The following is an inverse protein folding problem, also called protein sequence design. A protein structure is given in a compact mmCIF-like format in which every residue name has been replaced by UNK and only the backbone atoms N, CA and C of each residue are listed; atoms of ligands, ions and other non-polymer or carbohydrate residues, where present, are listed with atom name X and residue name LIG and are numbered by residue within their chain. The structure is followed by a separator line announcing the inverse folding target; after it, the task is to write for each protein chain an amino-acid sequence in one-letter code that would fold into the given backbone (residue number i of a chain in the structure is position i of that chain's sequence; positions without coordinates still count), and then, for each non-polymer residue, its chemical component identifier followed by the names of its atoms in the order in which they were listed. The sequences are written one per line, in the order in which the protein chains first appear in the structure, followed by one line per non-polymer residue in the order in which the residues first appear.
data_IF_041109254541
#
_entry.id   IF_041109254541
#
_cell.length_a   1.000
_cell.length_b   1.000
_cell.length_c   1.000
_cell.angle_alpha   90.00
_cell.angle_beta   90.00
_cell.angle_gamma   90.00
#
_symmetry.space_group_name_H-M   'P 1'
#
loop_
_entity.id
_entity.type
_entity.pdbx_description
1 polymer ?
#
# COMPACT_ATOMS: atom_id res chain seq x y z
N UNK A 1 -70.53 -3.48 21.57
CA UNK A 1 -69.58 -2.23 21.21
C UNK A 1 -68.52 -2.13 21.67
N UNK A 2 -67.66 -1.61 20.65
CA UNK A 2 -66.33 -1.42 20.75
C UNK A 2 -65.43 -2.70 21.03
N UNK A 3 -64.18 -2.64 20.02
CA UNK A 3 -62.94 -1.95 19.98
C UNK A 3 -62.15 -2.04 18.87
N UNK A 4 -62.07 -0.87 18.23
CA UNK A 4 -61.13 -0.32 17.01
C UNK A 4 -59.71 -1.28 16.76
N UNK A 5 -59.68 -1.79 15.50
CA UNK A 5 -58.27 -2.18 15.51
C UNK A 5 -57.95 -2.49 14.01
N UNK A 6 -57.36 -0.98 13.47
CA UNK A 6 -57.29 -0.83 12.51
C UNK A 6 -55.84 0.22 12.26
N UNK A 7 -54.81 0.05 12.47
CA UNK A 7 -53.44 0.18 12.09
C UNK A 7 -52.37 -0.93 11.84
N UNK A 8 -52.02 -0.19 10.48
CA UNK A 8 -51.00 -0.40 9.93
C UNK A 8 -50.21 -1.90 8.81
N UNK A 9 -50.85 -2.17 8.21
CA UNK A 9 -49.90 -3.02 7.18
C UNK A 9 -48.94 -2.54 6.46
N UNK A 10 -48.18 -2.54 6.12
CA UNK A 10 -46.75 -2.15 5.10
C UNK A 10 -45.95 -1.09 5.38
N UNK A 11 -45.59 -1.13 6.42
CA UNK A 11 -44.31 0.02 6.64
C UNK A 11 -43.04 -0.22 7.59
N UNK A 12 -42.15 -1.23 6.87
CA UNK A 12 -40.95 -1.39 7.60
C UNK A 12 -40.22 -1.68 6.57
N UNK A 13 -39.34 -1.47 6.91
CA UNK A 13 -37.22 -1.38 6.31
C UNK A 13 -37.10 -2.98 6.60
N UNK A 14 -36.36 -3.72 5.81
CA UNK A 14 -35.06 -5.02 6.24
C UNK A 14 -34.59 -4.79 7.31
N UNK A 15 -34.55 -5.78 8.10
CA UNK A 15 -33.80 -5.46 9.31
C UNK A 15 -32.25 -5.30 8.81
N UNK A 16 -32.09 -5.67 8.21
CA UNK A 16 -30.55 -5.68 7.65
C UNK A 16 -30.28 -4.63 7.02
N UNK A 17 -31.27 -3.92 7.17
CA UNK A 17 -31.01 -2.52 6.32
C UNK A 17 -30.02 -1.20 7.67
N UNK A 18 -29.56 -0.91 7.45
CA UNK A 18 -28.81 0.08 8.33
C UNK A 18 -29.26 1.02 8.50
N UNK A 19 -29.23 1.36 10.13
CA UNK A 19 -29.75 2.83 10.54
C UNK A 19 -30.17 4.38 9.91
N UNK A 20 -28.45 4.19 9.24
CA UNK A 20 -28.19 5.44 8.52
C UNK A 20 -28.92 5.46 6.92
N UNK A 21 -29.08 4.29 6.45
CA UNK A 21 -29.79 4.24 4.77
C UNK A 21 -31.37 4.34 5.39
N UNK A 22 -32.07 3.63 6.66
CA UNK A 22 -33.08 3.98 7.29
C UNK A 22 -33.53 5.68 7.07
N UNK A 23 -33.04 6.00 7.50
CA UNK A 23 -32.75 7.54 7.95
C UNK A 23 -32.72 8.50 6.74
N UNK A 24 -31.59 7.77 5.55
CA UNK A 24 -31.43 9.09 4.37
C UNK A 24 -32.90 8.53 3.36
N UNK A 25 -33.28 7.38 3.33
CA UNK A 25 -34.60 6.89 2.56
C UNK A 25 -35.86 7.53 3.08
N UNK A 26 -36.53 7.78 4.82
CA UNK A 26 -36.96 8.73 5.75
C UNK A 26 -37.22 9.87 5.20
N UNK A 27 -36.18 10.63 5.49
CA UNK A 27 -35.80 11.78 4.58
C UNK A 27 -36.30 12.72 3.26
N UNK A 28 -36.20 11.13 2.34
CA UNK A 28 -36.64 11.84 1.06
C UNK A 28 -38.05 11.61 0.82
N UNK A 29 -38.72 10.88 1.90
CA UNK A 29 -39.97 10.52 1.56
C UNK A 29 -40.50 9.28 1.67
N UNK A 30 -39.59 8.43 1.48
CA UNK A 30 -39.36 7.09 1.17
C UNK A 30 -40.02 6.23 3.19
N UNK A 31 -41.05 5.85 3.80
CA UNK A 31 -41.06 5.10 4.56
C UNK A 31 -40.94 3.74 5.19
N UNK A 32 -41.03 3.06 4.25
CA UNK A 32 -40.85 1.44 3.62
C UNK A 32 -40.61 0.82 2.38
N UNK A 33 -40.38 -0.13 2.40
CA UNK A 33 -40.36 -0.77 1.08
C UNK A 33 -41.16 -1.12 0.35
N UNK A 34 -42.25 -0.37 0.60
CA UNK A 34 -43.81 -0.40 -0.36
C UNK A 34 -43.62 1.14 -1.29
N UNK A 35 -43.00 2.06 -0.50
CA UNK A 35 -42.59 3.23 -1.44
C UNK A 35 -41.63 2.93 -2.16
N UNK A 36 -40.96 2.17 -2.17
CA UNK A 36 -39.75 2.07 -3.28
C UNK A 36 -40.75 1.36 -4.64
N UNK A 37 -42.10 0.75 -4.80
CA UNK A 37 -42.26 0.29 -5.58
C UNK A 37 -42.44 1.06 -6.83
N UNK A 38 -42.13 0.42 -7.90
CA UNK A 38 -41.43 1.34 -9.11
C UNK A 38 -40.05 2.26 -9.41
N UNK A 39 -39.66 2.34 -8.16
CA UNK A 39 -38.12 3.28 -8.09
C UNK A 39 -37.32 2.57 -8.66
N UNK A 40 -36.12 3.31 -9.78
CA UNK A 40 -35.37 2.52 -10.15
C UNK A 40 -33.88 2.03 -9.26
N UNK A 41 -33.27 1.28 -8.94
CA UNK A 41 -31.80 1.29 -8.02
C UNK A 41 -30.95 2.57 -8.28
N UNK A 42 -30.79 3.39 -9.31
CA UNK A 42 -29.73 4.30 -9.42
C UNK A 42 -30.50 5.60 -8.82
N UNK A 43 -32.32 6.02 -8.43
CA UNK A 43 -32.86 6.95 -7.78
C UNK A 43 -32.66 6.55 -6.04
N UNK A 44 -32.79 5.23 -5.66
CA UNK A 44 -32.31 4.95 -4.72
C UNK A 44 -31.17 5.33 -4.11
N UNK A 45 -29.97 4.80 -4.92
CA UNK A 45 -28.62 5.22 -5.25
C UNK A 45 -28.43 6.89 -4.75
N UNK A 46 -28.96 7.48 -5.23
CA UNK A 46 -28.65 9.08 -5.87
C UNK A 46 -29.32 9.68 -3.77
N UNK A 47 -29.37 8.84 -2.84
CA UNK A 47 -30.19 9.12 -1.95
C UNK A 47 -28.70 9.58 -1.09
N UNK A 48 -28.42 10.63 -0.11
CA UNK A 48 -27.05 10.24 0.21
C UNK A 48 -27.03 9.84 1.95
N UNK A 49 -26.38 8.61 1.70
CA UNK A 49 -26.44 8.08 3.07
C UNK A 49 -26.85 6.45 2.73
N UNK A 50 -27.28 6.31 2.00
CA UNK A 50 -27.67 5.14 0.76
C UNK A 50 -26.47 4.74 0.32
N UNK A 51 -25.85 3.28 0.79
CA UNK A 51 -24.63 2.98 0.30
C UNK A 51 -25.38 1.28 -0.52
N UNK A 52 -24.16 0.76 -0.87
CA UNK A 52 -23.81 -0.32 -1.80
C UNK A 52 -24.08 -1.56 -1.52
N UNK A 53 -24.29 -1.35 -0.05
CA UNK A 53 -24.93 -2.41 0.83
C UNK A 53 -26.08 -2.59 1.12
N UNK A 54 -26.71 -1.37 1.30
CA UNK A 54 -28.09 -0.87 1.81
C UNK A 54 -28.90 -0.94 0.18
N UNK A 55 -28.73 -0.63 -0.64
CA UNK A 55 -29.18 -1.46 -2.30
C UNK A 55 -29.38 -2.52 -2.63
N UNK A 56 -28.20 -3.31 -1.94
CA UNK A 56 -28.22 -5.03 -2.33
C UNK A 56 -29.42 -5.58 -1.66
N UNK A 57 -29.03 -5.18 -0.08
CA UNK A 57 -30.23 -5.30 0.82
C UNK A 57 -31.73 -5.23 0.34
N UNK A 58 -32.42 -3.69 -0.02
CA UNK A 58 -33.26 -3.13 -0.73
C UNK A 58 -33.80 -3.99 -1.91
N UNK A 59 -32.86 -4.74 -2.84
CA UNK A 59 -33.30 -5.18 -3.68
C UNK A 59 -33.77 -6.95 -3.61
N UNK A 60 -32.54 -7.36 -2.95
CA UNK A 60 -33.49 -8.43 -2.36
C UNK A 60 -34.64 -8.84 -1.79
N UNK A 61 -34.98 -7.89 -1.15
CA UNK A 61 -36.26 -7.60 -0.33
C UNK A 61 -37.52 -6.92 -1.61
N UNK A 62 -36.97 -6.46 -2.03
CA UNK A 62 -38.19 -6.11 -3.58
C UNK A 62 -38.70 -7.19 -3.72
N UNK A 63 -37.26 -7.85 -4.52
CA UNK A 63 -37.34 -8.92 -5.06
C UNK A 63 -38.06 -10.24 -4.77
N UNK A 64 -38.66 -10.75 -3.08
CA UNK A 64 -38.64 -11.36 -2.04
C UNK A 64 -40.15 -10.40 -2.26
N UNK A 65 -40.73 -9.60 -2.42
CA UNK A 65 -41.56 -9.01 -2.27
C UNK A 65 -42.71 -9.09 -3.74
N UNK A 66 -41.80 -9.48 -4.56
CA UNK A 66 -42.76 -9.65 -5.89
C UNK A 66 -42.64 -8.35 -6.66
N UNK A 67 -42.14 -6.77 -6.29
CA UNK A 67 -42.01 -5.83 -6.38
C UNK A 67 -40.68 -5.24 -7.04
N UNK A 68 -40.24 -6.09 -7.77
CA UNK A 68 -38.49 -5.80 -8.12
C UNK A 68 -38.44 -4.35 -8.48
N UNK A 69 -36.78 -3.60 -8.22
CA UNK A 69 -37.09 -2.23 -9.08
C UNK A 69 -37.60 -2.15 -10.22
N UNK A 70 -37.58 -0.89 -10.93
CA UNK A 70 -37.72 -0.63 -12.37
C UNK A 70 -36.87 -1.05 -12.97
N UNK A 71 -35.70 -1.22 -12.81
CA UNK A 71 -34.57 -1.54 -13.29
C UNK A 71 -33.68 -2.54 -13.28
N UNK A 72 -34.47 -3.57 -12.57
CA UNK A 72 -33.66 -4.77 -12.14
C UNK A 72 -33.74 -5.83 -12.88
N UNK A 73 -34.08 -5.66 -14.66
CA UNK A 73 -33.78 -6.00 -15.42
C UNK A 73 -32.77 -6.00 -16.51
N UNK A 74 -31.51 -4.81 -15.89
CA UNK A 74 -30.65 -3.99 -16.52
C UNK A 74 -29.45 -5.24 -16.39
N UNK A 75 -29.42 -5.58 -14.81
CA UNK A 75 -28.26 -6.72 -14.85
C UNK A 75 -27.22 -5.73 -13.72
N UNK A 76 -26.20 -6.73 -13.37
CA UNK A 76 -25.29 -6.11 -12.24
C UNK A 76 -24.61 -5.00 -12.51
N UNK A 77 -23.85 -5.01 -14.05
CA UNK A 77 -23.19 -4.12 -14.83
C UNK A 77 -23.93 -2.97 -14.97
N UNK A 78 -24.92 -2.82 -15.20
CA UNK A 78 -25.79 -1.48 -15.55
C UNK A 78 -26.31 -0.72 -14.91
N UNK A 79 -26.21 -0.73 -13.44
CA UNK A 79 -26.52 -0.03 -12.35
C UNK A 79 -25.28 0.43 -11.45
N UNK A 80 -23.73 -0.14 -11.31
CA UNK A 80 -22.58 -0.33 -11.52
C UNK A 80 -22.02 1.25 -11.91
N UNK A 81 -22.29 1.27 -13.46
CA UNK A 81 -22.23 2.31 -14.30
C UNK A 81 -22.85 3.39 -14.08
N UNK A 82 -23.93 3.55 -13.80
CA UNK A 82 -25.28 4.39 -13.47
C UNK A 82 -25.19 5.07 -12.21
N UNK A 83 -24.82 4.12 -11.44
CA UNK A 83 -24.18 5.09 -9.79
C UNK A 83 -22.91 5.48 -10.30
N UNK A 84 -22.18 4.85 -10.88
CA UNK A 84 -20.89 6.01 -11.15
C UNK A 84 -21.10 6.80 -11.77
N UNK A 85 -21.81 7.54 -12.96
CA UNK A 85 -22.37 8.25 -13.69
C UNK A 85 -23.35 9.22 -12.71
N UNK A 86 -23.74 8.58 -11.85
CA UNK A 86 -24.63 9.83 -10.34
C UNK A 86 -23.89 9.94 -9.43
N UNK A 87 -22.05 9.78 -9.53
CA UNK A 87 -21.38 10.31 -8.58
C UNK A 87 -20.72 9.59 -6.99
N UNK A 88 -21.63 8.19 -7.26
CA UNK A 88 -21.23 7.20 -6.69
C UNK A 88 -19.75 6.84 -6.39
N UNK A 89 -18.73 7.41 -5.06
CA UNK A 89 -17.53 7.54 -5.14
C UNK A 89 -16.95 9.05 -4.42
N UNK A 90 -17.48 9.81 -4.91
CA UNK A 90 -17.31 11.22 -3.65
C UNK A 90 -18.02 11.10 -2.45
N UNK A 91 -16.90 10.07 -2.12
CA UNK A 91 -17.19 10.80 -0.31
C UNK A 91 -16.30 11.88 0.22
N UNK A 92 -17.23 12.86 1.17
CA UNK A 92 -17.40 14.24 0.79
C UNK A 92 -15.60 14.80 1.29
N UNK A 93 -15.88 15.85 0.88
CA UNK A 93 -14.78 17.23 1.60
C UNK A 93 -16.10 18.29 1.09
N UNK A 94 -16.39 19.08 2.42
CA UNK A 94 -17.00 20.28 2.77
C UNK A 94 -15.74 21.11 1.73
N UNK A 95 -16.40 22.42 1.03
CA UNK A 95 -15.78 23.06 0.14
C UNK A 95 -14.64 23.81 0.86
N UNK A 96 -13.13 23.07 0.29
CA UNK A 96 -12.25 24.57 0.31
C UNK A 96 -12.13 25.51 -0.83
N UNK A 97 -12.15 26.79 -0.89
CA UNK A 97 -12.11 27.58 -1.72
C UNK A 97 -11.00 27.53 -2.83
N UNK A 98 -11.17 27.52 -3.91
CA UNK A 98 -9.63 27.66 -4.72
C UNK A 98 -8.49 26.56 -5.16
N UNK A 99 -8.98 25.64 -6.08
CA UNK A 99 -8.71 24.98 -7.09
C UNK A 99 -9.45 24.41 -8.23
N UNK A 100 -9.22 24.82 -9.47
CA UNK A 100 -9.83 24.20 -10.70
C UNK A 100 -10.04 22.83 -10.83
N UNK A 101 -10.84 22.28 -10.86
CA UNK A 101 -11.56 20.84 -11.01
C UNK A 101 -9.96 20.14 -12.20
N UNK A 102 -9.80 18.91 -11.41
CA UNK A 102 -8.72 18.41 -12.76
C UNK A 102 -9.70 17.93 -13.72
N UNK A 103 -9.18 18.00 -15.42
CA UNK A 103 -9.99 17.89 -16.69
C UNK A 103 -10.24 16.27 -16.61
N UNK A 104 -10.93 16.09 -17.57
CA UNK A 104 -11.40 14.91 -18.13
C UNK A 104 -10.18 14.54 -18.86
N UNK A 105 -9.98 12.90 -18.24
CA UNK A 105 -8.60 12.08 -19.33
C UNK A 105 -9.07 12.28 -20.93
N UNK A 106 -8.35 13.31 -21.78
CA UNK A 106 -7.68 13.09 -22.83
C UNK A 106 -7.12 11.56 -23.26
N UNK A 107 -8.04 11.25 -24.34
CA UNK A 107 -7.49 10.07 -24.69
C UNK A 107 -6.94 10.12 -26.28
N UNK A 108 -6.20 10.75 -26.13
CA UNK A 108 -5.88 11.75 -27.59
C UNK A 108 -3.66 10.89 -27.08
N UNK A 109 -3.61 10.26 -28.49
CA UNK A 109 -1.93 9.49 -28.21
C UNK A 109 -0.96 10.76 -27.58
N UNK A 110 -0.86 10.83 -26.64
CA UNK A 110 0.32 11.92 -26.01
C UNK A 110 1.38 11.97 -26.95
N UNK A 111 1.88 13.01 -27.51
CA UNK A 111 2.93 13.05 -28.71
C UNK A 111 3.75 12.34 -27.96
N UNK A 112 5.09 11.52 -27.90
CA UNK A 112 6.25 11.09 -27.12
C UNK A 112 7.52 12.90 -26.91
N UNK A 113 7.56 12.85 -25.82
CA UNK A 113 8.48 13.89 -24.87
C UNK A 113 9.99 13.54 -25.36
N UNK A 114 10.33 14.04 -26.61
CA UNK A 114 12.27 13.69 -27.04
C UNK A 114 12.25 12.42 -27.59
N UNK A 115 13.03 12.13 -28.40
CA UNK A 115 13.27 10.77 -29.50
C UNK A 115 13.87 9.90 -28.55
N UNK A 116 12.79 8.48 -28.55
CA UNK A 116 13.00 7.12 -27.62
C UNK A 116 14.96 6.83 -28.23
N UNK A 117 15.21 6.74 -26.98
CA UNK A 117 16.61 6.33 -26.81
C UNK A 117 17.14 4.66 -26.31
N UNK A 118 18.15 3.97 -26.90
CA UNK A 118 18.24 2.74 -26.45
C UNK A 118 19.81 2.87 -25.14
N UNK A 119 18.77 2.12 -23.83
CA UNK A 119 19.86 1.72 -22.98
C UNK A 119 20.12 0.29 -23.18
N UNK A 120 21.75 0.48 -23.09
CA UNK A 120 22.53 -0.43 -22.51
C UNK A 120 22.63 -1.22 -21.18
N UNK A 121 22.33 -2.25 -20.89
CA UNK A 121 21.81 -2.61 -19.26
C UNK A 121 22.43 -3.91 -19.37
N UNK A 122 23.72 -4.55 -19.13
CA UNK A 122 24.61 -5.37 -18.83
C UNK A 122 24.63 -6.33 -20.23
N UNK A 123 24.65 -5.66 -21.06
CA UNK A 123 24.42 -6.21 -22.26
C UNK A 123 22.85 -6.69 -23.19
N UNK A 124 22.19 -5.69 -22.43
CA UNK A 124 20.66 -5.88 -22.56
C UNK A 124 20.03 -4.59 -23.25
N UNK A 125 19.58 -4.47 -24.18
CA UNK A 125 19.07 -2.86 -24.89
C UNK A 125 17.93 -3.05 -24.58
N UNK A 126 17.89 -1.93 -23.37
CA UNK A 126 16.52 -1.77 -22.90
C UNK A 126 15.57 -0.18 -23.90
N UNK A 127 14.47 0.08 -24.50
CA UNK A 127 14.14 1.11 -25.13
C UNK A 127 13.32 1.87 -24.60
N UNK A 128 14.04 3.02 -24.31
CA UNK A 128 13.28 4.29 -23.36
C UNK A 128 12.65 5.27 -24.30
N UNK A 129 11.34 5.12 -24.40
CA UNK A 129 10.52 6.01 -25.10
C UNK A 129 9.98 7.24 -24.28
N UNK A 130 10.15 8.61 -25.12
CA UNK A 130 9.42 9.30 -23.68
C UNK A 130 10.77 10.22 -22.94
N UNK A 131 12.04 10.17 -23.18
CA UNK A 131 12.99 10.35 -22.35
C UNK A 131 12.53 11.32 -21.71
N UNK A 132 12.28 12.65 -22.43
CA UNK A 132 12.08 13.71 -21.81
C UNK A 132 11.07 14.19 -21.23
N UNK A 133 10.11 13.77 -20.88
CA UNK A 133 8.65 13.51 -20.31
C UNK A 133 9.03 13.92 -18.53
N UNK A 134 8.85 14.85 -18.38
CA UNK A 134 8.80 15.45 -16.72
C UNK A 134 8.08 14.88 -15.73
N UNK A 135 8.63 14.14 -14.91
CA UNK A 135 8.52 13.19 -13.74
C UNK A 135 8.79 14.09 -12.51
N UNK A 136 9.12 14.76 -12.07
CA UNK A 136 9.11 15.64 -11.01
C UNK A 136 9.62 16.93 -11.61
N UNK A 137 8.20 18.02 -11.46
CA UNK A 137 8.08 18.89 -11.79
C UNK A 137 8.54 19.86 -11.48
N UNK A 138 8.75 20.20 -10.12
CA UNK A 138 9.62 21.08 -8.95
C UNK A 138 11.11 20.76 -9.48
N UNK A 139 11.53 19.75 -9.84
CA UNK A 139 12.82 19.77 -10.01
C UNK A 139 13.56 19.65 -11.57
N UNK A 140 12.29 19.33 -12.47
CA UNK A 140 12.70 19.17 -14.20
C UNK A 140 12.82 18.05 -14.39
N UNK A 141 13.08 17.01 -13.01
CA UNK A 141 13.63 15.57 -13.48
C UNK A 141 12.59 14.95 -14.73
N UNK A 142 13.29 14.03 -15.61
CA UNK A 142 13.01 13.53 -16.65
C UNK A 142 12.50 11.77 -15.82
N UNK A 143 11.31 11.65 -17.15
CA UNK A 143 12.01 10.03 -17.20
C UNK A 143 13.06 9.31 -17.20
N UNK A 144 13.89 10.01 -17.95
CA UNK A 144 15.50 9.92 -18.47
C UNK A 144 16.27 9.14 -17.18
N UNK A 145 16.29 11.31 -16.48
CA UNK A 145 16.71 11.07 -14.96
C UNK A 145 16.47 9.83 -14.29
N UNK A 146 14.83 9.37 -13.84
CA UNK A 146 14.37 8.65 -13.12
C UNK A 146 15.38 7.35 -13.36
N UNK A 147 15.32 6.71 -15.18
CA UNK A 147 16.51 5.53 -15.46
C UNK A 147 18.18 5.19 -14.95
N UNK A 148 18.41 6.46 -14.98
CA UNK A 148 19.88 6.98 -14.62
C UNK A 148 20.38 6.56 -13.48
N UNK A 149 19.54 7.38 -12.88
CA UNK A 149 19.28 7.22 -11.09
C UNK A 149 18.96 5.54 -11.04
N UNK A 150 18.49 4.67 -11.42
CA UNK A 150 18.37 3.31 -10.93
C UNK A 150 19.83 2.61 -11.82
N UNK A 151 20.17 3.15 -12.92
CA UNK A 151 21.19 2.45 -13.26
C UNK A 151 22.72 2.97 -12.49
N UNK A 152 22.62 4.01 -11.86
CA UNK A 152 23.55 4.66 -11.21
C UNK A 152 23.73 3.54 -9.63
N UNK A 153 22.74 3.18 -8.91
CA UNK A 153 22.54 2.85 -7.92
C UNK A 153 22.29 1.00 -8.02
N UNK A 154 22.33 0.66 -9.32
CA UNK A 154 22.23 -0.15 -9.89
C UNK A 154 22.36 -1.81 -8.92
N UNK A 155 23.47 -1.88 -8.14
CA UNK A 155 23.82 -3.31 -7.45
C UNK A 155 23.04 -2.76 -6.46
N UNK A 156 22.86 -2.16 -5.99
CA UNK A 156 22.05 -1.69 -4.18
C UNK A 156 20.45 -2.13 -4.82
N UNK A 157 19.82 -1.32 -5.61
CA UNK A 157 18.19 -2.04 -6.10
C UNK A 157 18.09 -3.01 -6.51
N UNK A 158 18.95 -3.90 -7.26
CA UNK A 158 18.80 -5.06 -7.62
C UNK A 158 19.53 -5.96 -6.31
N UNK A 159 19.67 -6.06 -5.64
CA UNK A 159 19.99 -6.64 -4.24
C UNK A 159 18.85 -6.58 -3.26
N UNK A 160 18.17 -5.26 -3.10
CA UNK A 160 17.21 -5.19 -2.74
C UNK A 160 15.33 -5.64 -3.17
N UNK A 161 15.55 -5.98 -4.86
CA UNK A 161 14.23 -6.87 -5.75
C UNK A 161 14.59 -8.14 -5.87
N UNK A 162 15.94 -8.71 -6.06
CA UNK A 162 16.73 -10.07 -6.94
C UNK A 162 15.34 -10.79 -6.66
N UNK A 163 14.88 -11.48 -7.19
CA UNK A 163 14.08 -12.50 -7.37
C UNK A 163 12.55 -12.35 -6.84
N UNK A 164 12.49 -11.29 -6.00
CA UNK A 164 11.69 -10.92 -4.96
C UNK A 164 10.38 -10.32 -6.18
N UNK A 165 9.05 -11.08 -6.05
CA UNK A 165 7.75 -10.56 -6.60
C UNK A 165 7.29 -9.16 -5.98
N UNK A 166 7.40 -8.33 -7.24
CA UNK A 166 7.49 -6.60 -7.14
C UNK A 166 6.26 -5.74 -7.45
N UNK A 167 5.42 -5.24 -6.71
CA UNK A 167 4.29 -4.53 -6.57
C UNK A 167 5.14 -2.69 -7.56
N UNK A 168 4.64 -3.05 -8.63
CA UNK A 168 5.20 -1.21 -9.44
C UNK A 168 4.03 -0.83 -9.33
N UNK A 169 4.75 0.94 -8.95
CA UNK A 169 4.02 2.30 -8.50
C UNK A 169 4.00 2.83 -9.83
N UNK A 170 3.48 3.29 -10.63
CA UNK A 170 3.84 4.32 -11.94
C UNK A 170 3.30 4.94 -11.94
N UNK A 171 3.99 5.83 -12.68
CA UNK A 171 3.11 7.17 -12.71
C UNK A 171 3.24 7.68 -14.63
N UNK A 172 2.29 7.25 -15.55
CA UNK A 172 2.60 7.34 -16.85
C UNK A 172 2.74 8.59 -17.20
N UNK A 173 2.17 9.73 -16.30
CA UNK A 173 1.72 11.29 -16.93
C UNK A 173 2.85 12.10 -16.09
N UNK A 174 3.75 11.45 -14.80
CA UNK A 174 4.92 12.02 -13.73
C UNK A 174 3.59 11.72 -12.83
N UNK A 175 4.19 12.91 -11.68
CA UNK A 175 3.92 13.02 -10.44
C UNK A 175 2.58 14.15 -9.99
N UNK A 176 2.73 14.90 -10.96
CA UNK A 176 1.24 15.50 -11.53
C UNK A 176 -0.09 14.60 -12.47
N UNK A 177 0.39 13.12 -12.77
CA UNK A 177 -0.66 12.64 -12.71
C UNK A 177 -1.15 11.35 -11.83
N UNK A 178 -1.62 11.00 -12.35
CA UNK A 178 -2.85 9.54 -11.62
C UNK A 178 -1.22 8.67 -10.99
N UNK A 179 -1.54 8.07 -10.10
CA UNK A 179 -0.33 7.02 -9.54
C UNK A 179 -1.15 5.47 -10.00
N UNK A 180 -0.46 4.75 -10.86
CA UNK A 180 -1.27 3.50 -10.35
C UNK A 180 -0.11 2.48 -10.33
N UNK A 181 -1.25 1.61 -9.41
CA UNK A 181 -0.73 0.29 -8.53
C UNK A 181 -0.65 -0.66 -9.60
N UNK A 182 0.40 -1.33 -9.64
CA UNK A 182 0.27 -2.66 -10.54
C UNK A 182 1.17 -3.86 -9.98
N UNK A 183 0.50 -4.87 -9.53
CA UNK A 183 0.62 -5.91 -9.30
C UNK A 183 1.05 -6.66 -10.62
N UNK A 184 0.25 -7.10 -11.13
CA UNK A 184 0.30 -7.93 -12.60
C UNK A 184 1.51 -7.42 -13.63
N UNK A 185 1.85 -8.22 -14.27
CA UNK A 185 2.68 -7.66 -15.24
C UNK A 185 2.07 -7.27 -16.40
N UNK A 186 2.19 -6.44 -17.07
CA UNK A 186 1.03 -5.85 -18.27
C UNK A 186 1.31 -6.89 -19.63
N UNK A 187 0.23 -6.98 -20.35
CA UNK A 187 0.21 -7.34 -21.73
C UNK A 187 1.35 -7.11 -22.29
N UNK A 188 2.25 -7.82 -23.36
CA UNK A 188 3.24 -7.15 -24.34
C UNK A 188 4.66 -6.76 -23.46
N UNK A 189 5.02 -7.42 -22.35
CA UNK A 189 6.29 -7.05 -21.73
C UNK A 189 7.05 -7.90 -22.30
N UNK A 190 8.68 -7.93 -22.54
CA UNK A 190 8.96 -8.59 -22.93
C UNK A 190 9.87 -9.72 -22.45
N UNK A 191 9.88 -11.05 -23.71
CA UNK A 191 10.13 -12.39 -22.64
C UNK A 191 10.91 -12.66 -21.86
N UNK A 192 12.36 -11.77 -22.02
CA UNK A 192 13.13 -11.92 -20.90
C UNK A 192 12.43 -11.53 -19.53
N UNK A 193 11.62 -10.53 -19.54
CA UNK A 193 11.02 -9.78 -18.37
C UNK A 193 10.34 -11.06 -17.10
N UNK A 194 11.37 -11.45 -16.04
CA UNK A 194 11.20 -12.65 -15.54
C UNK A 194 9.70 -12.05 -14.63
N UNK A 195 8.67 -13.14 -14.46
CA UNK A 195 7.53 -13.10 -13.39
C UNK A 195 7.73 -14.13 -12.39
N UNK A 196 7.17 -14.28 -11.30
CA UNK A 196 6.64 -14.82 -10.55
C UNK A 196 5.03 -15.05 -10.25
N UNK A 197 4.16 -16.41 -10.16
CA UNK A 197 2.87 -16.10 -9.99
C UNK A 197 3.18 -16.43 -8.45
N UNK A 198 1.64 -15.49 -7.52
CA UNK A 198 0.92 -14.76 -6.65
C UNK A 198 -0.05 -15.72 -6.28
N UNK A 199 -0.78 -17.07 -6.14
CA UNK A 199 -2.40 -16.92 -5.88
C UNK A 199 -2.72 -16.29 -4.56
N UNK A 200 -3.60 -16.34 -4.97
CA UNK A 200 -4.62 -15.83 -3.66
C UNK A 200 -5.88 -16.37 -3.36
N UNK A 201 -5.73 -17.35 -2.82
CA UNK A 201 -6.85 -18.16 -2.87
C UNK A 201 -8.41 -18.53 -2.14
N UNK A 202 -7.85 -17.20 -1.57
CA UNK A 202 -9.74 -16.67 -0.68
C UNK A 202 -10.33 -15.58 -1.99
N UNK A 203 -9.87 -15.50 -2.85
CA UNK A 203 -10.74 -14.91 -4.29
C UNK A 203 -10.46 -15.84 -5.43
N UNK A 204 -9.79 -16.85 -4.86
CA UNK A 204 -9.88 -17.21 -6.34
C UNK A 204 -8.71 -16.46 -7.48
N UNK A 205 -8.01 -16.28 -7.28
CA UNK A 205 -7.00 -14.81 -8.13
C UNK A 205 -5.61 -15.72 -8.12
N UNK A 206 -5.16 -15.07 -9.15
CA UNK A 206 -3.60 -15.03 -9.11
C UNK A 206 -3.37 -13.60 -9.47
N UNK A 207 -1.99 -13.58 -9.29
CA UNK A 207 -1.36 -12.41 -10.36
C UNK A 207 0.00 -12.87 -11.18
N UNK A 208 0.38 -12.84 -12.11
CA UNK A 208 1.94 -12.99 -12.41
C UNK A 208 2.29 -11.57 -12.56
N UNK A 209 3.47 -11.65 -11.03
CA UNK A 209 4.17 -9.78 -10.95
C UNK A 209 5.48 -10.07 -11.46
N UNK A 210 5.59 -8.82 -11.61
CA UNK A 210 7.80 -8.74 -11.65
C UNK A 210 7.98 -9.36 -10.62
N UNK A 211 9.23 -10.21 -11.36
CA UNK A 211 10.59 -10.67 -10.19
C UNK A 211 11.55 -10.25 -10.62
N UNK A 212 12.66 -9.21 -10.52
CA UNK A 212 13.33 -8.69 -11.26
C UNK A 212 14.53 -10.03 -11.15
N UNK A 213 15.41 -10.01 -11.74
CA UNK A 213 17.01 -10.69 -11.61
C UNK A 213 17.79 -10.19 -12.47
N UNK A 214 17.99 -9.12 -13.33
CA UNK A 214 18.35 -8.32 -13.69
C UNK A 214 18.29 -7.06 -13.57
N UNK A 215 19.64 -6.05 -13.56
CA UNK A 215 19.29 -4.54 -13.57
C UNK A 215 18.09 -3.90 -14.93
N UNK A 216 18.40 -4.55 -15.97
CA UNK A 216 17.28 -4.49 -17.20
C UNK A 216 16.14 -4.52 -16.76
N UNK A 217 15.48 -5.05 -15.82
CA UNK A 217 14.44 -5.83 -15.45
C UNK A 217 13.94 -4.40 -14.72
N UNK A 218 14.24 -3.93 -13.80
CA UNK A 218 14.23 -2.61 -13.40
C UNK A 218 13.87 -1.37 -14.43
N UNK A 219 15.35 -0.99 -15.15
CA UNK A 219 15.29 0.06 -16.06
C UNK A 219 13.69 -0.37 -17.20
N UNK A 220 13.76 -1.54 -17.47
CA UNK A 220 12.53 -2.04 -18.27
C UNK A 220 11.65 -1.37 -17.57
N UNK A 221 10.66 -1.63 -16.36
CA UNK A 221 10.20 -0.92 -15.38
C UNK A 221 9.85 0.61 -15.26
N UNK A 222 10.95 1.21 -15.46
CA UNK A 222 10.91 2.08 -15.34
C UNK A 222 10.79 2.65 -16.86
N UNK A 223 10.82 2.48 -17.80
CA UNK A 223 10.20 2.52 -19.05
C UNK A 223 8.65 2.05 -19.35
N UNK A 224 7.98 1.67 -18.28
CA UNK A 224 6.65 1.41 -17.84
C UNK A 224 6.35 2.25 -17.34
N UNK A 225 7.18 3.29 -16.95
CA UNK A 225 6.90 4.18 -15.48
C UNK A 225 7.08 4.26 -14.11
N UNK A 226 7.30 3.12 -14.06
CA UNK A 226 7.25 2.65 -12.51
C UNK A 226 8.23 3.99 -12.06
N UNK A 227 8.13 4.67 -10.76
CA UNK A 227 8.94 5.30 -9.98
C UNK A 227 9.30 4.61 -8.71
N UNK A 228 8.14 4.03 -7.98
CA UNK A 228 8.47 3.26 -6.81
C UNK A 228 8.05 1.62 -7.04
N UNK A 229 9.17 1.02 -6.48
CA UNK A 229 9.43 -0.24 -6.31
C UNK A 229 8.88 -1.13 -4.73
N UNK A 230 8.31 -1.81 -4.47
CA UNK A 230 7.28 -2.46 -3.57
C UNK A 230 7.41 -4.01 -3.52
N UNK A 231 8.58 -4.72 -3.01
CA UNK A 231 8.77 -5.98 -3.46
C UNK A 231 8.01 -6.38 -2.21
N UNK A 232 7.60 -7.89 -2.26
CA UNK A 232 7.51 -8.71 -0.95
C UNK A 232 8.61 -9.30 -0.35
N UNK A 233 8.12 -9.67 1.00
CA UNK A 233 9.18 -9.45 1.62
C UNK A 233 9.72 -11.49 1.33
N UNK A 234 9.51 -11.92 0.14
CA UNK A 234 9.95 -13.63 -0.20
C UNK A 234 10.32 -13.01 -1.10
N UNK A 235 11.09 -14.89 -1.42
CA UNK A 235 11.59 -14.99 -2.90
C UNK A 235 10.87 -15.78 -4.22
N UNK A 236 10.84 -15.71 -5.03
CA UNK A 236 9.94 -16.35 -6.27
C UNK A 236 10.55 -18.06 -5.98
N UNK A 237 11.93 -18.31 -5.21
CA UNK A 237 11.77 -20.02 -5.18
C UNK A 237 10.79 -20.24 -4.02
N UNK A 238 10.35 -19.47 -3.31
CA UNK A 238 9.28 -19.59 -2.68
C UNK A 238 8.49 -18.41 -1.86
N UNK A 239 7.29 -18.24 -2.51
CA UNK A 239 6.49 -17.26 -2.15
C UNK A 239 5.34 -17.20 -1.06
N UNK A 240 5.34 -18.26 -0.25
CA UNK A 240 4.75 -18.38 1.14
C UNK A 240 5.55 -18.80 2.20
N UNK A 241 6.95 -18.58 2.40
CA UNK A 241 8.12 -18.11 3.16
C UNK A 241 8.51 -16.86 3.40
N UNK A 242 8.75 -16.35 3.99
CA UNK A 242 9.66 -14.94 4.23
C UNK A 242 10.51 -15.06 4.32
N UNK A 243 11.58 -14.46 3.52
CA UNK A 243 13.63 -14.74 4.34
C UNK A 243 13.80 -13.51 4.77
N UNK A 244 12.80 -12.12 4.57
CA UNK A 244 12.76 -11.24 5.25
C UNK A 244 12.07 -10.98 5.99
N UNK A 245 12.40 -10.28 7.46
CA UNK A 245 11.81 -9.73 8.49
C UNK A 245 11.48 -8.33 8.64
N UNK A 246 10.51 -7.22 8.60
CA UNK A 246 10.65 -5.89 8.04
C UNK A 246 10.40 -5.37 9.87
N UNK A 247 10.96 -4.04 10.33
CA UNK A 247 10.28 -3.46 11.44
C UNK A 247 10.37 -2.10 10.70
N UNK A 248 9.17 -1.51 10.86
CA UNK A 248 8.66 -0.42 10.39
C UNK A 248 8.46 0.34 11.30
N UNK A 249 9.04 1.87 11.20
CA UNK A 249 8.86 2.82 12.42
C UNK A 249 7.55 3.96 12.11
N UNK A 250 6.59 3.90 11.80
CA UNK A 250 6.08 5.29 11.50
C UNK A 250 5.81 5.84 12.81
N UNK A 251 5.91 7.29 12.31
CA UNK A 251 5.54 8.45 13.48
C UNK A 251 4.29 8.71 12.86
N UNK A 252 3.29 8.82 14.38
CA UNK A 252 1.92 9.22 14.22
C UNK A 252 1.98 11.00 13.78
N UNK A 253 0.76 11.82 13.49
CA UNK A 253 0.87 12.87 12.81
C UNK A 253 1.55 14.20 14.01
N UNK A 254 1.51 13.87 15.03
CA UNK A 254 2.80 14.96 15.69
C UNK A 254 4.17 13.96 16.23
N UNK A 255 4.42 13.01 15.84
CA UNK A 255 5.51 12.80 15.49
C UNK A 255 6.63 12.88 14.98
N UNK A 256 8.04 13.95 15.33
CA UNK A 256 8.84 14.08 14.28
C UNK A 256 9.94 13.02 13.94
N UNK A 257 10.91 13.48 13.09
CA UNK A 257 11.70 12.14 12.85
C UNK A 257 12.58 12.26 14.03
N UNK A 258 13.17 12.90 14.58
CA UNK A 258 13.71 12.36 15.91
C UNK A 258 13.04 11.44 16.88
N UNK A 259 12.12 11.66 17.13
CA UNK A 259 11.13 10.28 17.92
C UNK A 259 11.42 9.23 16.80
N UNK A 260 11.54 9.31 15.62
CA UNK A 260 11.39 8.12 15.00
C UNK A 260 13.25 7.32 14.82
N UNK A 261 14.32 8.17 14.98
CA UNK A 261 15.46 7.72 15.64
C UNK A 261 16.05 7.57 17.26
N UNK A 262 14.90 8.07 18.52
CA UNK A 262 15.05 7.89 19.01
C UNK A 262 14.49 6.01 19.33
N UNK A 263 13.63 5.85 18.99
CA UNK A 263 12.51 4.25 18.35
C UNK A 263 13.29 3.10 18.24
N UNK A 264 14.01 4.32 16.47
CA UNK A 264 15.37 3.13 15.92
C UNK A 264 16.00 2.82 17.00
N UNK A 265 17.26 3.86 17.64
CA UNK A 265 17.99 3.38 18.15
C UNK A 265 17.70 2.62 19.02
N UNK A 266 16.71 2.44 20.08
CA UNK A 266 16.41 1.28 20.96
C UNK A 266 15.97 -0.37 20.30
N UNK A 267 15.15 0.08 19.23
CA UNK A 267 15.58 -0.99 18.23
C UNK A 267 16.34 -2.06 17.85
N UNK A 268 17.64 -1.11 17.54
CA UNK A 268 19.13 -1.74 17.43
C UNK A 268 19.72 -1.98 18.81
N UNK A 269 19.40 -1.14 19.89
CA UNK A 269 19.98 -2.39 21.05
C UNK A 269 18.97 -3.77 21.16
N UNK A 270 17.61 -3.69 21.26
CA UNK A 270 17.29 -5.19 20.99
C UNK A 270 17.88 -5.93 20.13
N UNK A 271 18.20 -5.52 18.35
CA UNK A 271 18.40 -6.48 17.68
C UNK A 271 19.90 -6.81 18.45
N UNK A 272 20.97 -5.93 18.88
CA UNK A 272 22.17 -6.56 19.51
C UNK A 272 22.01 -7.49 20.29
N UNK A 273 21.02 -7.01 21.88
CA UNK A 273 21.09 -8.09 22.67
C UNK A 273 20.60 -9.18 22.22
N UNK A 274 19.80 -9.81 20.71
CA UNK A 274 19.47 -10.63 20.41
C UNK A 274 20.34 -11.32 19.52
N UNK A 275 21.59 -10.61 19.32
CA UNK A 275 22.80 -11.20 18.17
C UNK A 275 22.29 -11.17 17.09
N UNK A 276 21.51 -10.14 16.21
CA UNK A 276 20.91 -9.97 15.02
C UNK A 276 21.11 -8.44 14.65
N UNK A 277 22.06 -8.95 13.63
CA UNK A 277 22.31 -7.62 12.16
C UNK A 277 20.88 -6.82 11.57
N UNK A 278 20.16 -5.84 11.97
CA UNK A 278 19.43 -4.96 11.42
C UNK A 278 20.47 -4.47 10.23
N UNK A 279 19.18 -3.91 9.45
CA UNK A 279 19.98 -3.09 8.47
C UNK A 279 18.90 -2.14 7.89
N UNK A 280 19.40 -0.67 8.43
CA UNK A 280 18.20 0.65 8.80
C UNK A 280 18.45 1.24 7.32
N UNK A 281 17.40 1.88 6.90
CA UNK A 281 16.62 2.54 6.00
C UNK A 281 16.14 3.71 6.11
N UNK A 282 16.38 5.14 5.23
CA UNK A 282 15.18 5.76 5.63
C UNK A 282 13.78 5.28 4.57
N UNK A 283 12.64 5.26 5.02
CA UNK A 283 11.46 5.60 4.39
C UNK A 283 11.30 6.20 2.78
N UNK A 284 12.04 7.27 2.67
CA UNK A 284 12.30 8.51 1.78
C UNK A 284 10.85 9.19 2.04
N UNK A 285 9.81 8.94 3.12
CA UNK A 285 8.48 9.59 3.59
C UNK A 285 8.97 9.94 4.85
N UNK A 286 8.01 9.88 6.03
CA UNK A 286 8.66 10.29 7.54
C UNK A 286 8.85 9.21 8.37
N UNK A 287 8.94 7.76 8.00
CA UNK A 287 9.13 7.52 8.91
C UNK A 287 10.72 6.49 8.56
N UNK A 288 10.86 5.39 9.26
CA UNK A 288 12.33 4.67 8.80
C UNK A 288 12.20 3.32 9.23
N UNK A 289 12.12 2.39 8.13
CA UNK A 289 12.62 1.00 8.01
C UNK A 289 13.87 0.35 8.73
N UNK A 290 13.58 -0.95 9.01
CA UNK A 290 14.81 -2.03 9.53
C UNK A 290 14.72 -3.47 8.70
N UNK A 291 15.52 -3.79 7.96
CA UNK A 291 15.50 -5.08 7.08
C UNK A 291 16.17 -5.83 8.43
N UNK A 292 15.85 -7.38 8.42
CA UNK A 292 16.44 -8.18 9.31
C UNK A 292 16.17 -9.57 7.69
N UNK A 293 17.60 -10.34 7.64
CA UNK A 293 17.56 -11.55 6.87
C UNK A 293 17.30 -12.91 7.74
N UNK A 294 16.31 -13.50 7.45
CA UNK A 294 15.27 -14.10 8.21
C UNK A 294 15.72 -16.05 7.38
N UNK A 295 15.56 -17.02 8.02
CA UNK A 295 15.53 -18.23 7.39
C UNK A 295 14.34 -18.33 6.99
N UNK A 296 14.19 -19.05 5.55
CA UNK A 296 13.01 -18.68 4.72
C UNK A 296 12.02 -20.76 5.23
N UNK A 297 12.27 -20.61 6.94
CA UNK A 297 11.20 -21.34 7.22
C UNK A 297 10.06 -21.35 7.81
N UNK A 298 9.36 -20.01 7.82
CA UNK A 298 8.21 -19.90 8.76
C UNK A 298 7.40 -19.19 7.54
N UNK A 299 6.48 -19.30 8.05
CA UNK A 299 5.15 -18.51 6.90
C UNK A 299 5.04 -17.19 7.65
N UNK A 300 3.96 -16.53 6.36
CA UNK A 300 4.02 -15.06 7.23
C UNK A 300 3.27 -14.76 8.58
N UNK A 301 2.16 -15.61 8.72
CA UNK A 301 1.96 -15.65 10.19
C UNK A 301 2.86 -15.26 11.44
N UNK A 302 3.75 -16.18 11.05
CA UNK A 302 4.66 -16.07 11.96
C UNK A 302 5.60 -15.18 12.09
N UNK A 303 6.20 -14.70 10.39
CA UNK A 303 6.67 -13.60 11.06
C UNK A 303 6.23 -12.29 11.64
N UNK A 304 4.96 -12.27 10.94
CA UNK A 304 3.92 -10.99 11.70
C UNK A 304 4.13 -11.42 13.34
N UNK A 305 3.74 -12.56 13.67
CA UNK A 305 3.93 -12.91 15.17
C UNK A 305 5.46 -12.79 16.11
N UNK A 306 6.38 -12.75 15.31
CA UNK A 306 7.68 -12.69 15.81
C UNK A 306 7.88 -10.85 15.63
N UNK A 307 7.64 -10.41 14.76
CA UNK A 307 7.87 -9.13 14.59
C UNK A 307 7.02 -8.36 15.64
N UNK A 308 5.90 -8.77 15.97
CA UNK A 308 5.02 -7.86 17.11
C UNK A 308 5.40 -8.37 18.37
N UNK A 309 6.18 -9.88 18.38
CA UNK A 309 6.84 -10.08 20.03
C UNK A 309 8.02 -8.89 20.00
N UNK A 310 8.74 -8.65 19.35
CA UNK A 310 9.96 -7.54 19.15
C UNK A 310 9.44 -6.05 19.17
N UNK A 311 8.16 -5.78 18.09
CA UNK A 311 8.03 -4.17 19.07
C UNK A 311 7.40 -4.03 19.87
N UNK A 312 6.39 -5.42 20.66
CA UNK A 312 6.03 -5.10 22.02
C UNK A 312 7.52 -4.82 23.07
N UNK A 313 8.05 -5.62 22.94
CA UNK A 313 9.30 -5.33 23.44
C UNK A 313 10.20 -4.07 23.58
N UNK A 314 10.32 -3.37 22.38
CA UNK A 314 10.66 -1.81 21.91
C UNK A 314 9.70 -1.06 22.94
N UNK A 315 8.28 -1.22 22.23
CA UNK A 315 7.50 0.14 22.96
C UNK A 315 7.42 -0.51 25.08
N UNK A 316 7.71 -1.85 25.04
CA UNK A 316 7.65 -1.50 26.89
C UNK A 316 9.06 -0.97 27.07
N UNK A 317 9.95 -0.88 26.32
CA UNK A 317 11.14 -0.07 27.02
C UNK A 317 10.76 1.97 26.94
N UNK A 318 10.23 2.21 26.12
CA UNK A 318 10.22 3.28 25.37
C UNK A 318 8.23 4.06 25.19
N UNK A 319 7.45 3.50 26.69
CA UNK A 319 6.29 3.52 26.79
C UNK A 319 5.47 5.21 26.65
N UNK A 320 6.12 6.20 26.53
CA UNK A 320 5.86 7.28 26.33
C UNK A 320 6.43 7.72 24.71
N UNK A 321 6.69 7.12 24.33
CA UNK A 321 7.00 7.64 22.71
C UNK A 321 6.89 6.51 21.56
N UNK A 322 6.68 5.27 22.15
CA UNK A 322 6.19 4.32 21.05
C UNK A 322 4.77 3.37 21.10
N UNK A 323 4.17 2.83 20.75
CA UNK A 323 3.20 1.73 20.31
C UNK A 323 2.77 0.84 19.18
N UNK A 324 2.57 -0.03 20.05
CA UNK A 324 2.01 -1.32 19.03
C UNK A 324 0.25 -1.37 19.35
N UNK A 325 -0.33 -0.26 19.70
CA UNK A 325 -2.02 -0.15 19.20
C UNK A 325 -2.40 -0.08 17.93
N UNK A 326 -3.50 -1.12 17.87
CA UNK A 326 -3.92 -1.77 16.59
C UNK A 326 -4.64 -0.49 15.73
N UNK A 327 -5.88 0.12 16.62
CA UNK A 327 -6.38 1.19 15.89
C UNK A 327 -5.86 2.81 15.98
N UNK A 328 -5.67 2.92 14.94
CA UNK A 328 -5.34 3.99 14.61
C UNK A 328 -5.83 5.19 15.40
N UNK A 329 -7.37 5.69 15.82
CA UNK A 329 -7.56 6.23 16.20
C UNK A 329 -7.12 6.24 17.90
N UNK A 330 -6.70 5.09 18.54
CA UNK A 330 -6.21 5.29 19.79
C UNK A 330 -5.12 5.24 19.61
N UNK A 331 -4.14 5.36 18.84
CA UNK A 331 -2.63 6.03 19.09
C UNK A 331 -2.49 7.34 19.58
N UNK A 332 -1.44 7.29 20.10
CA UNK A 332 -0.79 8.69 20.89
C UNK A 332 -0.52 9.27 19.93
N UNK A 333 -1.10 10.61 18.98
CA UNK A 333 -0.59 11.45 18.11
C UNK A 333 1.26 11.68 18.11
N UNK A 334 1.77 11.83 18.92
CA UNK A 334 3.07 11.92 19.54
C UNK A 334 3.57 10.35 19.89
N UNK A 335 3.11 9.44 19.46
CA UNK A 335 3.94 7.80 19.44
C UNK A 335 4.53 7.88 17.77
N UNK A 336 5.45 7.20 18.06
CA UNK A 336 5.99 6.08 16.92
C UNK A 336 5.01 4.91 16.94
N UNK A 337 4.59 4.52 15.62
CA UNK A 337 4.28 3.66 15.72
C UNK A 337 4.88 2.49 15.14
N UNK A 338 4.89 0.96 15.71
CA UNK A 338 6.13 -0.19 15.22
C UNK A 338 5.09 -0.78 14.42
N UNK A 339 4.91 -0.78 13.27
CA UNK A 339 3.97 -1.77 12.23
C UNK A 339 4.35 -2.75 11.85
N UNK A 340 3.99 -3.56 12.86
CA UNK A 340 4.31 -5.23 12.49
C UNK A 340 3.60 -5.38 11.44
N UNK A 341 2.24 -5.10 11.03
CA UNK A 341 1.41 -5.40 10.14
C UNK A 341 2.52 -5.69 8.60
N UNK A 342 3.53 -4.57 8.33
CA UNK A 342 4.14 -4.57 7.47
C UNK A 342 4.82 -5.84 6.83
N UNK A 343 4.64 -7.09 8.06
CA UNK A 343 5.24 -8.51 7.63
C UNK A 343 4.08 -9.72 7.20
N UNK A 344 2.62 -8.67 7.29
CA UNK A 344 1.44 -9.73 6.68
C UNK A 344 1.43 -9.75 5.37
N UNK A 345 0.82 -11.14 4.66
CA UNK A 345 0.78 -11.15 3.14
C UNK A 345 0.36 -9.99 2.45
N UNK A 346 0.64 -10.06 1.42
CA UNK A 346 0.08 -8.63 0.43
C UNK A 346 0.67 -7.30 0.75
N UNK A 347 1.52 -7.37 2.03
CA UNK A 347 2.17 -6.07 2.76
C UNK A 347 3.70 -5.47 2.49
N UNK A 348 3.87 -4.83 1.09
CA UNK A 348 4.49 -4.23 0.80
C UNK A 348 5.10 -2.97 0.97
N UNK A 349 6.78 -2.97 1.38
CA UNK A 349 7.26 -1.64 1.83
C UNK A 349 8.13 -1.03 0.43
N UNK A 350 8.20 0.06 0.06
CA UNK A 350 9.45 0.85 -0.87
C UNK A 350 10.62 -0.12 -0.78
N UNK A 351 11.10 -0.39 -1.76
CA UNK A 351 12.80 -0.98 -1.30
C UNK A 351 13.28 0.19 -1.24
N UNK A 352 15.11 -1.01 -0.56
CA UNK A 352 15.78 -0.27 -0.83
C UNK A 352 16.30 0.50 -1.62
N UNK A 353 16.73 2.00 -2.16
CA UNK A 353 17.10 2.50 -2.99
C UNK A 353 15.49 2.68 -4.58
N UNK A 354 14.70 2.73 -3.61
CA UNK A 354 13.26 3.01 -4.47
C UNK A 354 13.30 4.69 -4.38
N UNK A 355 13.00 5.31 -5.17
CA UNK A 355 12.07 6.32 -5.34
C UNK A 355 11.04 6.36 -4.72
N UNK A 356 10.55 7.79 -3.76
CA UNK A 356 8.83 7.65 -4.00
C UNK A 356 8.90 8.48 -4.65
N UNK A 357 7.41 8.41 -5.11
CA UNK A 357 6.34 9.17 -5.82
C UNK A 357 6.41 10.73 -5.35
N UNK A 358 7.33 11.30 -4.58
CA UNK A 358 6.86 12.54 -3.85
C UNK A 358 7.38 13.79 -4.46
N UNK A 359 6.93 14.97 -4.42
CA UNK A 359 7.70 16.12 -5.48
C UNK A 359 8.66 16.26 -5.05
N UNK A 360 9.69 16.46 -3.79
CA UNK A 360 10.76 16.73 -2.99
C UNK A 360 11.70 15.20 -3.76
N UNK A 361 11.26 14.56 -4.51
CA UNK A 361 12.09 12.61 -5.20
C UNK A 361 13.03 12.21 -4.33
N UNK A 362 12.72 12.28 -2.90
CA UNK A 362 13.35 11.79 -1.93
C UNK A 362 13.38 10.02 -1.98
N UNK A 363 14.36 9.47 -1.55
CA UNK A 363 14.65 7.75 -1.85
C UNK A 363 14.39 7.03 -0.45
N UNK A 364 14.01 5.99 -0.63
CA UNK A 364 13.79 5.07 0.61
C UNK A 364 15.40 4.37 0.34
N UNK A 365 16.14 5.47 1.23
CA UNK A 365 18.04 5.29 1.15
C UNK A 365 18.35 4.49 2.16
N UNK A 366 19.01 3.34 2.18
CA UNK A 366 20.12 2.54 2.57
C UNK A 366 20.59 3.72 3.66
N UNK A 367 21.44 3.42 5.08
CA UNK A 367 22.10 4.30 5.73
C UNK A 367 23.09 3.26 6.68
N UNK A 368 23.95 3.85 7.42
CA UNK A 368 24.46 2.68 8.30
C UNK A 368 24.12 2.95 10.10
N UNK A 369 24.30 2.65 10.52
CA UNK A 369 23.16 2.62 12.23
C UNK A 369 24.44 3.70 12.83
N UNK A 370 25.47 3.94 12.70
CA UNK A 370 26.15 5.14 12.91
C UNK A 370 25.81 6.42 12.50
N UNK A 371 24.78 6.65 11.19
CA UNK A 371 23.92 7.62 10.26
C UNK A 371 23.25 7.94 11.06
N UNK A 372 22.68 7.33 12.14
CA UNK A 372 21.59 7.68 12.46
C UNK A 372 20.78 8.91 12.92
N UNK A 373 21.86 9.33 13.74
CA UNK A 373 21.84 10.39 14.60
C UNK A 373 21.58 11.55 13.44
N UNK A 374 22.97 11.78 12.71
CA UNK A 374 22.68 12.60 11.91
C UNK A 374 21.84 12.57 10.35
N UNK A 375 21.42 12.11 10.06
CA UNK A 375 20.21 11.73 9.04
C UNK A 375 19.46 12.64 8.19
N UNK A 376 18.82 13.70 7.38
CA UNK A 376 18.40 13.65 7.62
C UNK A 376 17.31 13.28 5.64
N UNK A 377 16.30 12.21 6.05
CA UNK A 377 15.86 11.72 5.17
C UNK A 377 15.28 13.24 3.68
N UNK A 378 15.11 14.37 4.06
CA UNK A 378 15.27 15.06 2.80
C UNK A 378 16.15 15.30 2.25
N UNK A 379 17.25 15.17 2.43
CA UNK A 379 18.86 15.01 1.75
C UNK A 379 19.06 14.42 1.28
N UNK A 380 18.03 12.80 0.89
CA UNK A 380 18.44 11.67 0.04
C UNK A 380 17.41 11.82 -0.89
N UNK A 381 17.77 12.41 -1.91
CA UNK A 381 17.63 12.24 -3.11
C UNK A 381 17.51 11.56 -4.46
N UNK A 382 16.73 11.75 -5.73
CA UNK A 382 17.17 11.32 -7.22
C UNK A 382 18.46 11.88 -7.02
N UNK A 383 18.97 13.49 -6.95
CA UNK A 383 20.09 14.57 -7.28
C UNK A 383 21.14 13.84 -6.36
N UNK A 384 20.93 13.14 -5.33
CA UNK A 384 22.25 13.50 -4.11
C UNK A 384 22.91 11.65 -3.88
N UNK A 385 21.84 10.52 -3.92
CA UNK A 385 22.03 9.41 -3.77
C UNK A 385 23.07 8.67 -4.06
N UNK A 386 22.60 9.11 -5.86
CA UNK A 386 24.06 8.43 -6.92
C UNK A 386 25.42 8.76 -6.41
N UNK A 387 25.86 10.12 -6.48
CA UNK A 387 26.73 10.50 -5.69
C UNK A 387 27.48 9.68 -4.22
N UNK A 388 26.72 9.71 -3.63
CA UNK A 388 26.95 8.79 -2.17
C UNK A 388 27.13 7.65 -2.15
N UNK A 389 25.98 6.73 -3.33
CA UNK A 389 26.36 5.11 -3.91
C UNK A 389 28.04 4.73 -4.16
N UNK A 390 28.17 6.03 -5.04
CA UNK A 390 29.60 5.84 -6.05
C UNK A 390 30.30 5.86 -4.55
N UNK A 391 30.36 6.72 -3.56
CA UNK A 391 31.45 7.48 -2.61
C UNK A 391 31.87 5.86 -1.39
N UNK A 392 30.24 5.49 -1.18
CA UNK A 392 30.49 4.85 -0.10
C UNK A 392 29.93 3.04 -0.19
N UNK A 393 29.43 3.37 -1.06
CA UNK A 393 28.76 1.68 -1.91
C UNK A 393 27.75 1.51 -1.19
N UNK A 394 27.19 0.19 -1.31
CA UNK A 394 25.64 -0.26 -0.55
C UNK A 394 26.23 -0.10 1.35
N UNK A 395 25.02 0.36 1.90
CA UNK A 395 25.63 -0.06 3.39
C UNK A 395 24.49 -1.27 3.70
N UNK A 396 23.78 -2.10 3.10
CA UNK A 396 22.67 -3.48 2.93
C UNK A 396 23.89 -4.44 2.26
N UNK A 397 24.83 -4.11 1.80
CA UNK A 397 25.36 -5.11 0.66
C UNK A 397 25.80 -6.29 1.52
N UNK A 398 25.77 -6.59 2.87
CA UNK A 398 26.28 -8.00 3.58
C UNK A 398 24.88 -8.30 3.96
N UNK A 399 23.87 -7.91 3.91
CA UNK A 399 21.93 -8.20 4.21
C UNK A 399 21.90 -10.03 3.79
N UNK A 400 22.23 -10.26 3.02
CA UNK A 400 22.59 -11.87 2.55
C UNK A 400 23.88 -12.59 2.98
N UNK A 401 24.33 -12.61 3.96
CA UNK A 401 25.49 -13.17 4.58
C UNK A 401 25.23 -13.86 5.63
N UNK A 402 24.01 -13.56 6.46
CA UNK A 402 23.43 -14.12 7.37
C UNK A 402 22.10 -14.08 7.64
N UNK A 403 22.00 -15.32 7.90
CA UNK A 403 20.24 -15.65 7.76
C UNK A 403 20.11 -15.82 9.13
N UNK A 404 18.91 -15.28 10.28
CA UNK A 404 18.77 -15.24 11.74
C UNK A 404 17.54 -16.17 11.76
N UNK A 405 17.20 -16.66 13.10
CA UNK A 405 15.94 -17.28 13.20
C UNK A 405 15.23 -16.13 13.95
N UNK A 406 14.03 -17.11 14.04
CA UNK A 406 12.71 -16.36 14.74
C UNK A 406 12.52 -17.07 16.32
N UNK A 407 12.93 -18.07 16.49
CA UNK A 407 12.54 -18.49 17.79
C UNK A 407 12.37 -17.96 18.58
N UNK A 408 12.76 -17.02 19.06
CA UNK A 408 13.28 -16.49 20.12
C UNK A 408 12.62 -14.75 20.11
N UNK A 409 11.71 -14.70 19.50
CA UNK A 409 11.06 -13.59 18.82
C UNK A 409 9.39 -14.04 19.02
N UNK A 410 9.05 -15.72 19.06
CA UNK A 410 8.17 -16.30 18.78
C UNK A 410 8.05 -16.44 20.21
N UNK A 411 8.79 -16.97 21.11
CA UNK A 411 8.63 -16.97 22.64
C UNK A 411 8.32 -15.49 23.20
N UNK A 412 9.00 -14.84 22.81
CA UNK A 412 8.35 -13.38 23.14
C UNK A 412 6.86 -13.09 23.01
N UNK A 413 6.43 -13.34 21.84
CA UNK A 413 5.08 -13.25 21.51
C UNK A 413 4.52 -14.23 21.90
N UNK A 414 4.57 -15.57 22.70
CA UNK A 414 3.77 -16.22 23.50
C UNK A 414 4.02 -15.59 25.32
N UNK A 415 4.57 -15.12 25.42
CA UNK A 415 4.78 -14.16 26.67
C UNK A 415 3.58 -13.04 26.57
N UNK A 416 3.23 -12.01 25.44
CA UNK A 416 2.92 -11.02 25.29
C UNK A 416 1.36 -11.54 25.07
N UNK A 417 1.29 -12.23 24.19
CA UNK A 417 -0.04 -12.90 24.37
C UNK A 417 -0.93 -13.28 25.59
N UNK A 418 0.02 -14.18 26.76
CA UNK A 418 -0.31 -14.81 27.29
C UNK A 418 -0.70 -13.52 28.73
N UNK A 419 -0.02 -12.15 28.55
CA UNK A 419 -0.09 -10.84 29.61
C UNK A 419 -1.20 -10.00 28.75
N UNK A 420 -1.66 -10.00 27.70
CA UNK A 420 -2.31 -8.98 27.25
C UNK A 420 -3.65 -9.51 27.15
N UNK A 421 -4.11 -10.86 26.97
CA UNK A 421 -5.74 -10.94 26.78
C UNK A 421 -5.97 -11.50 25.23
N UNK A 422 -6.87 -11.85 24.82
CA UNK A 422 -7.00 -12.18 23.44
C UNK A 422 -7.36 -10.58 23.11
N UNK A 423 -5.77 -10.13 22.35
CA UNK A 423 -6.01 -8.73 21.42
C UNK A 423 -5.12 -9.07 20.43
N UNK A 424 -4.85 -9.74 19.61
CA UNK A 424 -4.69 -9.99 18.39
C UNK A 424 -5.62 -9.39 17.57
N UNK A 425 -6.11 -8.20 17.27
CA UNK A 425 -7.06 -8.09 16.30
C UNK A 425 -7.04 -8.91 14.69
N UNK A 426 -8.12 -9.48 14.80
CA UNK A 426 -7.54 -10.35 13.03
C UNK A 426 -7.28 -10.19 12.32
N UNK A 427 -6.89 -10.24 11.68
CA UNK A 427 -6.00 -9.65 10.36
C UNK A 427 -7.41 -9.91 9.54
N UNK A 428 -8.24 -9.13 8.74
CA UNK A 428 -8.96 -8.98 8.02
C UNK A 428 -8.28 -9.32 6.91
N UNK A 429 -8.74 -10.60 6.41
CA UNK A 429 -8.24 -11.84 5.63
C UNK A 429 -8.56 -11.45 4.07
#
# INVERSE_FOLDING_TARGET
MGHHGRVSEDKHWPESLSASARRALEARGWGGLADLAGATMVEVASVKGVGPKAIMVLAAALDEAGTPFADASKGPRAWKQAAQEAGWGRRGSEKWDGAAAPAKRSTAKKEPAGEPIMLDVDGRSVRLSSPNRVYFPEHGWTKEDVARYYLAVGPGILRALRDRPTMLHRFPDGLDGQKVYQKRLPSGAPDWVPTVRLDFPRYNLHADELAPAHLADVIWACQMSTVEFHPWNVRAADVNRPDEWRIDLDPMPEAGFDAVREVAAVAHEVLDELGITGYPKTSGGSGLHVYVRIRAEWEFADVRRAAWGFASEVAARMPDQATVTWWRKDRDPKHVFIDYNQNARDHTLAAAYSLRGLPSGTVSSPIEWDELADVDPRDLTLATVPGRFAEIGDPHEKIDDTAYGLETLLEWADRSEASAGPGLGEPES
#
